data_IF_461737454585
#
_entry.id   IF_461737454585
#
_cell.length_a   1.000
_cell.length_b   1.000
_cell.length_c   1.000
_cell.angle_alpha   90.00
_cell.angle_beta   90.00
_cell.angle_gamma   90.00
#
_symmetry.space_group_name_H-M   'P 1'
#
loop_
_entity.id
_entity.type
_entity.pdbx_description
1 polymer ?
#
# COMPACT_ATOMS: atom_id res chain seq x y z
N UNK A 1 31.56 -52.93 -12.97
CA UNK A 1 30.30 -51.95 -14.04
C UNK A 1 29.16 -52.04 -13.04
N UNK A 2 28.56 -52.79 -11.92
CA UNK A 2 27.66 -52.31 -10.94
C UNK A 2 27.52 -51.47 -10.29
N UNK A 3 28.52 -50.32 -9.55
CA UNK A 3 28.76 -49.43 -9.39
C UNK A 3 28.27 -48.36 -9.74
N UNK A 4 28.43 -48.09 -10.98
CA UNK A 4 28.37 -46.95 -11.84
C UNK A 4 26.88 -47.02 -11.99
N UNK A 5 26.11 -47.66 -11.79
CA UNK A 5 24.90 -47.60 -12.23
C UNK A 5 24.17 -47.08 -11.31
N UNK A 6 24.51 -47.53 -10.15
CA UNK A 6 24.04 -46.82 -9.03
C UNK A 6 23.98 -45.34 -8.53
N UNK A 7 25.18 -44.82 -9.08
CA UNK A 7 25.52 -43.30 -8.91
C UNK A 7 24.84 -42.73 -10.43
N UNK A 8 24.48 -43.15 -11.02
CA UNK A 8 23.10 -42.44 -12.46
C UNK A 8 21.90 -42.02 -11.96
N UNK A 9 21.46 -43.05 -10.81
CA UNK A 9 19.67 -43.17 -9.95
C UNK A 9 20.19 -42.50 -8.69
N UNK A 10 20.85 -42.37 -7.90
CA UNK A 10 21.24 -41.13 -7.17
C UNK A 10 20.85 -39.47 -7.79
N UNK A 11 21.70 -39.47 -9.31
CA UNK A 11 21.73 -38.20 -9.81
C UNK A 11 20.59 -37.80 -10.47
N UNK A 12 19.75 -38.93 -10.86
CA UNK A 12 18.42 -38.82 -11.46
C UNK A 12 17.31 -38.53 -10.66
N UNK A 13 17.37 -38.58 -9.32
CA UNK A 13 16.64 -38.05 -8.16
C UNK A 13 16.83 -36.90 -7.77
N UNK A 14 18.23 -36.16 -7.96
CA UNK A 14 18.47 -34.95 -7.34
C UNK A 14 18.89 -34.29 -8.94
N UNK A 15 17.69 -34.25 -9.61
CA UNK A 15 17.16 -33.52 -10.30
C UNK A 15 16.16 -32.92 -9.39
N UNK A 16 16.46 -32.70 -7.96
CA UNK A 16 15.28 -31.50 -7.74
C UNK A 16 14.52 -31.08 -8.71
N UNK A 17 13.22 -31.04 -8.30
CA UNK A 17 11.91 -30.46 -8.93
C UNK A 17 12.33 -29.14 -7.44
N UNK A 18 13.12 -28.19 -8.15
CA UNK A 18 13.09 -26.81 -7.60
C UNK A 18 11.76 -26.75 -8.54
N UNK A 19 10.99 -27.00 -8.63
CA UNK A 19 9.25 -26.10 -8.56
C UNK A 19 10.26 -25.31 -7.22
N UNK A 20 9.96 -23.77 -7.96
CA UNK A 20 9.58 -22.49 -7.45
C UNK A 20 8.06 -22.78 -7.62
N UNK A 21 7.67 -23.77 -6.30
CA UNK A 21 6.38 -23.45 -6.24
C UNK A 21 6.03 -21.98 -5.81
N UNK A 22 6.30 -21.27 -6.17
CA UNK A 22 5.00 -20.26 -6.19
C UNK A 22 4.15 -20.37 -5.70
N UNK A 23 3.56 -20.40 -4.37
CA UNK A 23 1.97 -20.62 -3.92
C UNK A 23 1.38 -19.61 -4.41
N UNK A 24 0.89 -20.73 -5.68
CA UNK A 24 -1.04 -20.53 -6.84
C UNK A 24 -1.88 -20.13 -5.96
N UNK A 25 -2.26 -19.08 -5.66
CA UNK A 25 -3.36 -18.13 -5.14
C UNK A 25 -4.33 -19.39 -5.80
N UNK A 26 -4.88 -19.86 -4.93
CA UNK A 26 -6.53 -20.41 -5.59
C UNK A 26 -7.16 -20.19 -5.68
N UNK A 27 -7.75 -18.19 -6.15
CA UNK A 27 -8.46 -17.74 -6.49
C UNK A 27 -7.79 -16.94 -7.82
N UNK A 28 -6.63 -17.30 -7.99
CA UNK A 28 -5.54 -16.79 -9.36
C UNK A 28 -4.62 -17.62 -9.72
N UNK A 29 -4.82 -18.82 -9.70
CA UNK A 29 -3.99 -19.17 -10.82
C UNK A 29 -3.07 -19.09 -11.88
N UNK A 30 -1.79 -18.83 -11.46
CA UNK A 30 -1.08 -17.72 -13.11
C UNK A 30 -0.24 -16.50 -12.36
N UNK A 31 -0.92 -16.31 -10.91
CA UNK A 31 -0.31 -14.42 -10.51
C UNK A 31 0.87 -14.74 -10.58
N UNK A 32 1.88 -13.88 -10.59
CA UNK A 32 3.46 -14.09 -10.81
C UNK A 32 3.96 -12.51 -10.44
N UNK A 33 3.07 -12.19 -9.05
CA UNK A 33 3.45 -11.38 -8.73
C UNK A 33 3.68 -11.39 -6.80
N UNK A 34 4.43 -10.59 -5.86
CA UNK A 34 4.60 -10.73 -4.52
C UNK A 34 3.29 -10.30 -3.82
N UNK A 35 3.03 -11.21 -2.78
CA UNK A 35 1.60 -11.64 -2.33
C UNK A 35 1.52 -11.66 -0.46
N UNK A 36 0.48 -11.26 0.12
CA UNK A 36 0.48 -11.80 1.60
C UNK A 36 -1.12 -11.85 1.30
N UNK A 37 -1.31 -12.49 2.79
CA UNK A 37 -2.27 -13.00 3.43
C UNK A 37 -2.85 -12.57 4.49
N UNK A 38 -4.24 -12.63 4.52
CA UNK A 38 -5.00 -12.12 6.08
C UNK A 38 -6.16 -12.68 5.84
N UNK A 39 -6.75 -13.53 7.24
CA UNK A 39 -8.07 -13.55 7.40
C UNK A 39 -9.10 -12.41 6.77
N UNK A 40 -10.11 -13.62 6.11
CA UNK A 40 -11.31 -12.26 5.54
C UNK A 40 -11.93 -11.64 7.50
N UNK A 41 -12.62 -10.27 7.17
CA UNK A 41 -13.03 -10.03 8.42
C UNK A 41 -14.69 -10.80 8.86
N UNK A 42 -14.55 -11.45 10.16
CA UNK A 42 -15.53 -11.95 10.68
C UNK A 42 -17.26 -10.95 10.92
N UNK A 43 -17.07 -10.12 11.01
CA UNK A 43 -18.03 -8.74 10.89
C UNK A 43 -17.83 -7.67 9.77
N UNK A 44 -19.25 -7.20 9.59
CA UNK A 44 -18.98 -5.98 8.83
C UNK A 44 -20.00 -4.76 9.24
N UNK A 45 -19.63 -3.75 9.97
CA UNK A 45 -18.23 -3.50 9.80
C UNK A 45 -17.34 -4.23 10.87
N UNK A 46 -15.92 -4.28 11.00
CA UNK A 46 -15.04 -5.02 11.62
C UNK A 46 -14.96 -5.17 13.13
N UNK A 47 -15.97 -4.73 14.15
CA UNK A 47 -16.09 -4.36 15.14
C UNK A 47 -15.58 -5.19 15.79
N UNK A 48 -14.63 -4.87 17.14
CA UNK A 48 -14.09 -5.78 18.29
C UNK A 48 -14.29 -5.53 19.38
N UNK A 49 -14.06 -5.33 20.73
CA UNK A 49 -14.31 -4.71 22.25
C UNK A 49 -12.86 -3.99 22.91
N UNK A 50 -11.82 -4.64 22.21
CA UNK A 50 -10.27 -3.80 22.22
C UNK A 50 -9.85 -2.84 21.34
N UNK A 51 -11.02 -2.49 20.73
CA UNK A 51 -10.49 -1.24 19.48
C UNK A 51 -10.92 0.13 20.37
N UNK A 52 -9.61 1.01 19.71
CA UNK A 52 -9.89 2.62 20.88
C UNK A 52 -10.90 2.96 20.32
N UNK A 53 -11.91 3.65 20.77
CA UNK A 53 -12.99 4.69 20.79
C UNK A 53 -13.21 5.21 19.72
N UNK A 54 -11.76 5.88 19.06
CA UNK A 54 -11.74 6.70 18.10
C UNK A 54 -11.84 6.19 16.91
N UNK A 55 -11.07 4.48 16.74
CA UNK A 55 -11.48 3.87 15.68
C UNK A 55 -12.51 3.23 15.38
N UNK A 56 -13.15 2.46 16.40
CA UNK A 56 -14.81 2.65 16.23
C UNK A 56 -15.51 3.51 15.92
N UNK A 57 -15.53 4.85 16.09
CA UNK A 57 -16.46 6.00 15.85
C UNK A 57 -16.23 5.70 14.32
N UNK A 58 -14.92 5.54 13.75
CA UNK A 58 -14.24 5.88 12.55
C UNK A 58 -15.50 4.79 11.84
N UNK A 59 -15.04 3.70 12.36
CA UNK A 59 -16.12 2.56 11.93
C UNK A 59 -17.66 2.93 11.53
N UNK A 60 -17.85 3.27 12.99
CA UNK A 60 -19.71 3.93 13.09
C UNK A 60 -20.08 5.48 11.90
N UNK A 61 -18.83 5.28 11.53
CA UNK A 61 -18.94 7.29 10.75
C UNK A 61 -19.14 6.32 9.19
N UNK A 62 -18.32 5.57 8.94
CA UNK A 62 -18.19 5.18 7.37
C UNK A 62 -19.28 4.07 7.39
N UNK A 63 -20.14 3.17 8.53
CA UNK A 63 -21.14 2.07 8.58
C UNK A 63 -22.68 3.20 8.36
N UNK A 64 -22.64 4.36 8.78
CA UNK A 64 -23.82 5.14 9.02
C UNK A 64 -23.82 5.69 7.48
N UNK A 65 -22.70 6.18 6.96
CA UNK A 65 -22.64 6.77 5.74
C UNK A 65 -23.38 5.66 4.40
N UNK A 66 -22.53 4.80 4.68
CA UNK A 66 -23.17 3.68 3.93
C UNK A 66 -24.46 3.32 3.83
N UNK A 67 -25.21 3.10 4.72
CA UNK A 67 -26.48 2.78 4.76
C UNK A 67 -27.47 3.27 4.58
N UNK A 68 -27.15 4.81 4.98
CA UNK A 68 -28.11 6.07 5.73
C UNK A 68 -28.00 7.50 4.09
N UNK A 69 -26.82 7.30 3.39
CA UNK A 69 -26.46 8.14 2.72
C UNK A 69 -27.25 8.22 1.35
N UNK A 70 -27.53 8.64 0.65
CA UNK A 70 -27.59 8.46 -0.97
C UNK A 70 -26.17 9.40 -1.54
N UNK A 71 -25.87 8.29 -2.35
CA UNK A 71 -24.34 8.75 -2.76
C UNK A 71 -24.38 10.17 -4.21
N UNK A 72 -25.30 10.25 -4.57
CA UNK A 72 -25.06 11.47 -5.76
C UNK A 72 -25.13 12.98 -4.41
N UNK A 73 -26.68 12.77 -3.97
CA UNK A 73 -26.54 13.79 -2.53
C UNK A 73 -25.41 13.85 -1.73
N UNK A 74 -24.75 12.91 -1.47
CA UNK A 74 -23.70 13.20 -0.73
C UNK A 74 -22.41 13.89 -1.45
N UNK A 75 -22.08 13.46 -2.98
CA UNK A 75 -20.96 14.02 -3.55
C UNK A 75 -21.25 15.33 -3.32
N UNK A 76 -22.84 15.65 -3.84
CA UNK A 76 -22.75 16.97 -3.86
C UNK A 76 -22.50 17.69 -3.19
N UNK A 77 -22.79 17.47 -1.69
CA UNK A 77 -22.59 17.89 -0.50
C UNK A 77 -20.87 18.00 -0.28
N UNK A 78 -20.57 17.23 0.09
CA UNK A 78 -19.07 17.03 -0.14
C UNK A 78 -17.77 17.78 -1.16
N UNK A 79 -18.37 17.57 -2.29
CA UNK A 79 -17.71 18.68 -3.28
C UNK A 79 -18.15 20.27 -3.17
N UNK A 80 -19.05 20.61 -2.30
CA UNK A 80 -19.34 21.88 -1.27
C UNK A 80 -18.27 22.54 -0.32
N UNK A 81 -17.47 21.26 0.07
CA UNK A 81 -16.89 21.34 1.34
C UNK A 81 -15.55 22.44 1.55
N UNK A 82 -14.96 23.17 1.97
CA UNK A 82 -13.62 23.60 1.77
C UNK A 82 -12.53 22.45 2.80
N UNK A 83 -11.25 22.67 3.13
CA UNK A 83 -10.46 22.13 3.81
C UNK A 83 -11.24 23.14 5.42
N UNK A 84 -12.31 22.47 5.92
CA UNK A 84 -12.56 22.64 7.05
C UNK A 84 -12.49 21.89 8.22
N UNK A 85 -13.39 21.55 8.88
CA UNK A 85 -13.26 20.76 10.34
C UNK A 85 -14.02 19.92 9.85
N UNK A 86 -14.67 19.08 9.71
CA UNK A 86 -15.50 18.46 8.52
C UNK A 86 -14.45 17.84 7.95
N UNK A 87 -13.79 18.15 6.73
CA UNK A 87 -12.80 16.93 6.06
C UNK A 87 -11.54 16.95 6.77
N UNK A 88 -11.51 17.98 7.57
CA UNK A 88 -10.10 17.46 8.82
C UNK A 88 -10.01 16.19 10.15
N UNK A 89 -11.46 15.94 10.37
CA UNK A 89 -12.27 15.03 10.94
C UNK A 89 -12.36 13.68 10.39
N UNK A 90 -12.43 13.95 8.88
CA UNK A 90 -12.75 12.43 8.12
C UNK A 90 -11.10 12.26 7.68
N UNK A 91 -10.26 12.78 7.74
CA UNK A 91 -9.02 12.17 7.16
C UNK A 91 -8.42 11.91 8.67
N UNK A 92 -8.70 12.69 9.61
CA UNK A 92 -8.30 11.03 10.85
C UNK A 92 -8.70 10.04 11.01
N UNK A 93 -9.92 10.30 11.23
CA UNK A 93 -11.14 9.09 11.00
C UNK A 93 -10.36 8.16 10.32
N UNK A 94 -10.25 8.54 8.76
CA UNK A 94 -9.66 7.34 7.91
C UNK A 94 -8.50 6.63 7.74
N UNK A 95 -7.25 7.92 8.73
CA UNK A 95 -6.12 7.85 8.68
C UNK A 95 -5.79 6.95 10.17
N UNK A 96 -6.78 6.34 10.93
CA UNK A 96 -6.93 5.76 12.26
C UNK A 96 -7.40 4.33 12.01
N UNK A 97 -7.94 3.96 11.33
CA UNK A 97 -8.60 2.80 10.46
C UNK A 97 -7.59 2.50 10.10
N UNK A 98 -7.05 2.58 9.05
CA UNK A 98 -5.75 2.55 8.80
C UNK A 98 -4.35 1.93 9.50
N UNK A 99 -4.13 2.53 10.23
CA UNK A 99 -3.11 2.50 11.03
C UNK A 99 -3.50 1.81 12.52
N UNK A 100 -4.74 1.44 12.81
CA UNK A 100 -5.35 -0.05 13.40
C UNK A 100 -5.09 -0.99 13.38
N UNK A 101 -5.65 -0.98 12.49
CA UNK A 101 -5.53 -2.73 11.33
C UNK A 101 -5.79 -2.68 9.52
N UNK A 102 -4.78 -2.54 9.12
CA UNK A 102 -4.59 -1.81 7.40
C UNK A 102 -5.37 -3.09 7.05
N UNK A 103 -5.10 -4.26 7.38
CA UNK A 103 -5.57 -5.66 6.42
C UNK A 103 -7.61 -5.32 7.13
N UNK A 104 -7.99 -5.18 8.26
CA UNK A 104 -9.46 -5.48 8.41
C UNK A 104 -9.74 -4.04 7.77
N UNK A 105 -9.20 -2.87 7.54
CA UNK A 105 -9.86 -1.81 6.94
C UNK A 105 -10.00 -2.35 5.42
N UNK A 106 -8.86 -2.80 4.90
CA UNK A 106 -8.73 -3.58 3.29
C UNK A 106 -10.32 -3.89 3.14
N UNK A 107 -10.39 -5.04 4.12
CA UNK A 107 -11.66 -6.13 3.61
C UNK A 107 -12.23 -5.49 3.71
N UNK A 108 -13.01 -4.46 5.07
CA UNK A 108 -14.11 -3.56 5.22
C UNK A 108 -14.37 -2.64 3.63
N UNK A 109 -13.28 -2.30 3.22
CA UNK A 109 -13.47 -0.98 1.88
C UNK A 109 -13.60 -1.93 0.69
N UNK A 110 -13.43 -2.78 0.94
CA UNK A 110 -13.43 -3.81 -0.21
C UNK A 110 -14.93 -4.56 -0.38
N UNK A 111 -15.44 -5.35 0.80
CA UNK A 111 -16.54 -6.07 1.22
C UNK A 111 -17.36 -5.45 1.77
N UNK A 112 -17.01 -4.49 2.41
CA UNK A 112 -18.11 -3.95 3.02
C UNK A 112 -19.52 -2.98 2.17
N UNK A 113 -20.09 -3.91 1.51
CA UNK A 113 -21.52 -3.98 1.19
C UNK A 113 -22.44 -3.83 2.25
N UNK A 114 -23.46 -2.93 2.57
CA UNK A 114 -24.19 -2.45 3.28
C UNK A 114 -25.48 -2.21 2.48
N UNK A 115 -26.46 -2.94 1.59
CA UNK A 115 -27.52 -1.90 0.63
C UNK A 115 -26.87 -1.24 -0.51
N UNK A 116 -26.13 -2.21 -1.47
CA UNK A 116 -25.75 -1.28 -2.55
C UNK A 116 -24.92 -0.46 -2.87
N UNK A 117 -24.20 0.40 -1.73
CA UNK A 117 -22.95 1.23 -1.82
C UNK A 117 -21.68 0.60 -0.95
N UNK A 118 -20.69 0.84 -1.69
CA UNK A 118 -19.63 0.36 -1.28
C UNK A 118 -18.57 1.63 -0.29
N UNK A 119 -17.58 1.09 0.70
CA UNK A 119 -17.02 2.04 1.64
C UNK A 119 -16.03 2.43 0.61
N UNK A 120 -15.71 1.63 -0.43
CA UNK A 120 -14.79 1.99 -1.18
C UNK A 120 -15.01 3.33 -2.50
N UNK A 121 -16.29 3.71 -2.53
CA UNK A 121 -16.78 4.85 -3.03
C UNK A 121 -16.50 6.15 -2.58
N UNK A 122 -17.27 5.96 -0.71
CA UNK A 122 -17.08 7.17 0.04
C UNK A 122 -16.07 7.58 0.24
N UNK A 123 -14.62 6.42 0.83
CA UNK A 123 -13.81 6.34 0.62
C UNK A 123 -13.06 6.92 -0.46
N UNK A 124 -12.91 6.81 -2.08
CA UNK A 124 -12.21 7.45 -2.87
C UNK A 124 -12.88 9.15 -3.04
N UNK A 125 -14.25 9.31 -2.64
CA UNK A 125 -14.73 10.58 -2.71
C UNK A 125 -14.35 11.45 -1.88
N UNK A 126 -13.77 10.86 -0.49
CA UNK A 126 -12.91 11.89 0.79
C UNK A 126 -11.58 12.00 -0.19
N UNK A 127 -10.96 10.88 -0.27
CA UNK A 127 -9.36 11.19 -0.75
C UNK A 127 -9.40 12.26 -2.02
N UNK A 128 -10.20 11.77 -3.09
CA UNK A 128 -10.17 12.95 -3.83
C UNK A 128 -10.83 14.58 -3.87
N UNK A 129 -11.50 14.78 -2.72
CA UNK A 129 -12.43 16.00 -1.75
C UNK A 129 -10.77 16.55 -1.07
N UNK A 130 -10.04 15.73 -0.29
CA UNK A 130 -8.93 16.12 -0.08
C UNK A 130 -7.94 17.16 -0.96
N UNK A 131 -7.68 16.11 -1.97
CA UNK A 131 -6.50 16.54 -2.75
C UNK A 131 -7.53 17.76 -3.60
N UNK A 132 -8.58 18.16 -3.59
CA UNK A 132 -9.23 19.24 -4.34
C UNK A 132 -8.59 20.64 -3.62
N UNK A 133 -9.31 20.26 -1.61
CA UNK A 133 -9.03 21.57 -1.16
C UNK A 133 -8.22 21.56 -0.51
N UNK A 134 -7.33 20.67 -0.02
CA UNK A 134 -6.26 20.59 0.82
C UNK A 134 -5.23 21.71 0.24
N UNK A 135 -4.78 22.44 1.40
CA UNK A 135 -3.36 23.03 1.36
C UNK A 135 -1.84 22.60 0.93
N UNK A 136 -1.84 21.09 1.12
CA UNK A 136 -0.88 20.16 0.78
C UNK A 136 -1.58 19.24 -0.02
N UNK A 137 -1.93 19.64 -1.20
CA UNK A 137 -3.19 18.66 -1.36
C UNK A 137 -2.92 16.56 -1.88
N UNK A 138 -1.70 16.29 -2.06
CA UNK A 138 -1.04 15.36 -2.38
C UNK A 138 -0.51 14.55 -1.05
N UNK A 139 0.40 15.25 -0.53
CA UNK A 139 0.80 14.89 1.28
C UNK A 139 -0.46 14.67 1.63
N UNK A 140 -1.10 15.05 1.89
CA UNK A 140 -2.62 14.71 2.58
C UNK A 140 -3.65 13.84 2.43
N UNK A 141 -3.42 13.78 0.83
CA UNK A 141 -4.55 12.49 0.19
C UNK A 141 -3.24 10.92 0.20
N UNK A 142 -2.11 10.80 0.13
CA UNK A 142 -0.88 10.07 0.24
C UNK A 142 -1.40 9.81 1.92
N UNK A 143 -0.85 10.95 2.72
CA UNK A 143 -0.75 10.33 4.22
C UNK A 143 -1.98 9.66 4.76
N UNK A 144 -3.05 9.86 3.92
CA UNK A 144 -4.91 9.49 4.35
C UNK A 144 -4.71 8.02 3.82
N UNK A 145 -4.52 8.05 2.92
CA UNK A 145 -4.37 6.97 2.16
C UNK A 145 -3.25 5.09 2.23
N UNK A 146 -2.22 5.65 1.94
CA UNK A 146 -1.21 4.98 2.36
C UNK A 146 -1.41 4.15 3.74
N UNK A 147 -1.16 2.84 3.34
CA UNK A 147 -0.81 1.74 4.79
C UNK A 147 0.02 1.64 5.29
N UNK A 148 1.47 2.10 4.01
CA UNK A 148 2.76 2.34 4.94
C UNK A 148 3.37 3.63 4.11
N UNK A 149 4.15 4.05 5.04
CA UNK A 149 4.85 5.07 4.11
C UNK A 149 6.14 4.75 5.02
N UNK A 150 7.11 5.05 4.38
CA UNK A 150 8.52 4.59 4.63
C UNK A 150 9.71 4.94 4.18
N UNK A 151 11.17 4.99 4.08
CA UNK A 151 12.25 5.20 3.62
C UNK A 151 13.09 3.92 3.02
N UNK A 152 13.19 3.74 2.21
CA UNK A 152 14.12 1.95 1.50
C UNK A 152 15.07 2.31 0.88
N UNK A 153 16.05 1.10 1.01
CA UNK A 153 17.03 1.05 0.24
C UNK A 153 16.83 -0.26 -0.83
N UNK A 154 16.72 0.03 -1.82
CA UNK A 154 16.73 -1.71 -2.98
C UNK A 154 17.94 -1.95 -2.94
N UNK A 155 17.30 -3.43 -2.71
CA UNK A 155 18.54 -4.44 -2.65
C UNK A 155 18.62 -5.26 -3.72
N UNK A 156 17.44 -5.65 -3.81
CA UNK A 156 17.19 -6.25 -5.48
C UNK A 156 15.86 -6.26 -6.34
N UNK A 157 16.05 -5.83 -7.69
CA UNK A 157 15.16 -6.28 -8.23
C UNK A 157 15.03 -7.48 -8.90
N UNK A 158 14.30 -7.92 -9.22
CA UNK A 158 13.41 -9.20 -9.81
C UNK A 158 12.73 -8.59 -11.31
N UNK A 159 12.61 -8.84 -12.59
CA UNK A 159 11.77 -8.98 -13.53
C UNK A 159 10.83 -10.01 -13.89
N UNK A 160 9.24 -10.00 -13.58
CA UNK A 160 8.68 -11.23 -13.80
C UNK A 160 8.14 -10.47 -14.92
N UNK A 161 7.72 -11.41 -15.79
CA UNK A 161 7.00 -11.53 -17.02
C UNK A 161 5.63 -12.08 -16.95
N UNK A 162 4.94 -11.36 -16.98
CA UNK A 162 3.22 -11.77 -16.75
C UNK A 162 2.65 -12.39 -18.02
N UNK A 163 1.93 -13.19 -18.12
CA UNK A 163 1.02 -13.46 -19.37
C UNK A 163 -0.14 -13.28 -18.99
N UNK A 164 -0.65 -13.06 -17.91
CA UNK A 164 -2.08 -11.77 -18.04
C UNK A 164 -2.38 -10.58 -18.52
N UNK A 165 -3.58 -10.93 -19.73
CA UNK A 165 -3.67 -10.25 -20.51
C UNK A 165 -3.99 -8.39 -20.25
N UNK A 166 -4.78 -8.70 -18.64
CA UNK A 166 -5.05 -7.38 -18.14
C UNK A 166 -4.42 -7.19 -16.97
N UNK A 167 -3.01 -7.79 -16.98
CA UNK A 167 -1.98 -6.90 -16.17
C UNK A 167 -0.84 -6.33 -17.32
N UNK A 168 -0.16 -5.54 -16.57
CA UNK A 168 1.40 -5.03 -17.43
C UNK A 168 2.03 -5.86 -17.74
N UNK A 169 2.98 -6.39 -18.92
CA UNK A 169 3.79 -7.42 -19.41
C UNK A 169 4.79 -7.44 -18.50
N UNK A 170 5.46 -6.72 -17.99
CA UNK A 170 6.22 -7.24 -17.01
C UNK A 170 5.97 -6.50 -15.32
N UNK A 171 6.29 -6.91 -14.53
CA UNK A 171 6.51 -6.52 -13.04
C UNK A 171 7.76 -6.60 -12.10
N UNK A 172 8.15 -5.43 -11.62
CA UNK A 172 8.94 -5.58 -11.29
C UNK A 172 9.20 -6.12 -9.56
N UNK A 173 9.38 -6.95 -9.25
CA UNK A 173 9.35 -7.47 -7.81
C UNK A 173 10.55 -7.03 -6.73
N UNK A 174 10.81 -5.95 -6.19
CA UNK A 174 11.67 -5.07 -5.54
C UNK A 174 11.84 -5.87 -4.15
N UNK A 175 12.58 -6.13 -3.50
CA UNK A 175 13.43 -6.36 -2.59
C UNK A 175 14.00 -4.97 -1.82
N UNK A 176 13.72 -4.78 -0.36
CA UNK A 176 14.35 -3.30 -0.21
C UNK A 176 15.08 -3.32 1.42
N UNK A 177 15.72 -2.84 1.91
CA UNK A 177 15.80 -2.65 3.22
C UNK A 177 15.54 -1.71 4.20
N UNK A 178 14.39 -1.75 5.25
CA UNK A 178 13.81 -0.70 5.66
C UNK A 178 14.49 0.44 6.68
N UNK A 179 14.71 1.42 5.99
CA UNK A 179 15.55 2.58 6.43
C UNK A 179 15.24 3.07 7.85
N UNK A 180 13.47 3.41 7.63
CA UNK A 180 12.79 4.11 8.45
C UNK A 180 11.21 4.28 7.80
N UNK A 181 10.65 4.09 9.09
CA UNK A 181 8.59 3.54 8.55
C UNK A 181 8.05 5.31 9.02
N UNK A 182 7.35 5.85 8.56
CA UNK A 182 7.08 6.96 9.62
C UNK A 182 5.55 6.64 9.73
N UNK A 183 4.83 5.49 8.95
CA UNK A 183 3.50 5.17 9.48
C UNK A 183 3.07 4.06 8.78
N UNK A 184 2.52 3.14 9.67
CA UNK A 184 1.98 1.91 9.45
C UNK A 184 2.62 1.08 9.92
N UNK A 185 2.32 -0.58 9.65
CA UNK A 185 3.99 -1.50 10.50
C UNK A 185 4.52 -2.03 9.23
N UNK A 186 5.55 -2.58 9.47
CA UNK A 186 6.34 -3.51 8.60
C UNK A 186 5.14 -5.35 8.72
N UNK A 187 4.76 -5.40 6.95
CA UNK A 187 4.05 -6.50 7.42
C UNK A 187 4.55 -8.02 7.52
N UNK A 188 6.04 -8.29 7.13
CA UNK A 188 6.94 -9.26 7.14
C UNK A 188 7.88 -8.91 6.59
N UNK A 189 9.13 -9.33 7.73
CA UNK A 189 11.07 -9.43 7.16
C UNK A 189 11.23 -10.29 6.41
N UNK A 190 12.15 -9.78 5.14
CA UNK A 190 12.01 -10.96 4.44
C UNK A 190 13.84 -12.07 5.25
N UNK A 191 13.02 -13.14 4.82
CA UNK A 191 13.72 -14.27 5.31
C UNK A 191 13.02 -15.63 4.51
N UNK A 192 14.30 -16.72 4.39
CA UNK A 192 13.49 -17.66 4.16
C UNK A 192 13.40 -18.55 5.58
N UNK A 193 12.67 -19.46 5.50
CA UNK A 193 12.64 -19.96 6.83
C UNK A 193 13.89 -20.82 7.28
N UNK A 194 14.20 -19.98 8.32
CA UNK A 194 15.81 -20.75 9.51
C UNK A 194 17.06 -19.65 9.19
N UNK A 195 17.02 -18.06 8.36
CA UNK A 195 17.87 -17.30 8.53
C UNK A 195 17.76 -16.65 10.15
N UNK A 196 18.54 -16.88 10.85
CA UNK A 196 18.73 -16.04 12.05
C UNK A 196 19.08 -14.95 12.49
N UNK A 197 18.87 -14.05 11.55
CA UNK A 197 19.18 -12.50 11.58
C UNK A 197 17.42 -11.92 10.89
N UNK A 198 17.29 -10.90 12.00
CA UNK A 198 15.65 -10.58 11.62
C UNK A 198 16.33 -9.62 10.53
N UNK A 199 16.44 -9.23 9.27
CA UNK A 199 16.67 -8.51 7.95
C UNK A 199 15.64 -7.72 8.50
N UNK A 200 15.68 -5.97 8.61
CA UNK A 200 14.40 -4.75 8.29
C UNK A 200 14.11 -4.88 7.06
N UNK A 201 13.46 -5.84 6.28
CA UNK A 201 13.38 -5.71 4.69
C UNK A 201 12.31 -5.72 4.56
N UNK A 202 11.65 -5.19 3.43
CA UNK A 202 9.99 -4.84 2.42
C UNK A 202 10.34 -5.82 0.89
N UNK A 203 9.32 -6.38 0.82
CA UNK A 203 9.37 -6.95 -0.55
C UNK A 203 7.63 -6.46 -1.12
N UNK A 204 8.17 -5.61 -2.46
CA UNK A 204 6.75 -5.17 -2.78
C UNK A 204 6.76 -4.96 -4.63
N UNK A 205 5.60 -4.90 -5.13
CA UNK A 205 6.10 -4.90 -6.44
C UNK A 205 5.90 -3.66 -7.26
N UNK A 206 6.00 -2.96 -8.39
CA UNK A 206 5.89 -2.21 -9.17
C UNK A 206 5.70 -2.11 -10.72
N UNK A 207 5.12 -1.54 -11.45
CA UNK A 207 5.34 -1.64 -12.87
C UNK A 207 5.96 -0.01 -13.63
N UNK A 208 6.18 -0.55 -14.18
CA UNK A 208 7.09 0.86 -15.24
C UNK A 208 5.58 1.78 -15.68
N UNK A 209 4.96 0.75 -16.51
CA UNK A 209 3.63 1.04 -17.31
C UNK A 209 3.22 2.47 -16.31
N UNK A 210 2.92 2.22 -15.11
CA UNK A 210 2.29 3.33 -14.17
C UNK A 210 2.94 5.18 -14.91
N UNK A 211 4.18 4.67 -14.82
CA UNK A 211 4.82 5.75 -14.77
C UNK A 211 4.99 6.43 -16.30
N UNK A 212 4.55 5.45 -17.16
CA UNK A 212 4.98 6.07 -19.00
C UNK A 212 4.58 6.93 -19.43
N UNK A 213 3.08 8.23 -18.68
CA UNK A 213 2.90 9.10 -19.20
C UNK A 213 3.65 10.33 -18.38
N UNK A 214 4.31 10.47 -17.18
CA UNK A 214 4.92 11.43 -16.43
C UNK A 214 6.52 11.32 -16.20
N UNK A 215 6.48 9.83 -16.13
CA UNK A 215 8.01 9.81 -16.36
C UNK A 215 8.44 8.63 -16.76
N UNK A 216 8.69 8.14 -18.51
CA UNK A 216 8.72 7.21 -19.06
C UNK A 216 9.80 6.65 -18.71
N UNK A 217 11.07 7.50 -17.96
CA UNK A 217 12.22 6.79 -17.96
C UNK A 217 12.30 6.42 -16.54
N UNK A 218 11.92 6.41 -15.62
CA UNK A 218 12.04 5.95 -14.46
C UNK A 218 11.70 4.72 -14.57
N UNK A 219 12.90 4.16 -13.03
CA UNK A 219 13.03 3.05 -13.02
C UNK A 219 13.80 2.54 -11.63
N UNK A 220 13.60 2.57 -10.67
CA UNK A 220 14.06 1.76 -9.12
C UNK A 220 15.66 1.73 -9.86
N UNK A 221 16.47 1.89 -8.71
CA UNK A 221 18.09 1.92 -8.96
C UNK A 221 18.65 0.50 -7.71
N UNK A 222 19.22 0.04 -7.89
CA UNK A 222 19.87 -1.13 -7.04
C UNK A 222 21.08 0.14 -6.28
N UNK A 223 20.63 -0.45 -4.57
CA UNK A 223 21.84 1.19 -3.56
C UNK A 223 21.23 1.64 -3.92
N UNK A 224 20.09 2.41 -4.45
CA UNK A 224 19.39 3.58 -4.15
C UNK A 224 18.36 3.64 -3.32
N UNK A 225 18.33 4.83 -2.05
CA UNK A 225 16.93 5.01 -0.88
C UNK A 225 15.89 5.91 -1.83
N UNK A 226 14.69 5.65 -1.51
CA UNK A 226 13.65 6.48 -2.35
C UNK A 226 12.49 6.39 -0.64
N UNK A 227 11.82 7.64 -0.43
CA UNK A 227 10.67 7.30 0.22
C UNK A 227 9.51 6.69 -0.79
N UNK A 228 8.93 5.93 0.05
CA UNK A 228 7.51 5.33 -0.55
C UNK A 228 6.60 5.72 0.20
N UNK A 229 5.19 5.82 -0.28
CA UNK A 229 3.60 5.83 0.42
C UNK A 229 3.42 4.50 -0.76
N UNK A 230 2.74 3.48 0.21
CA UNK A 230 2.52 2.25 -0.28
C UNK A 230 1.06 2.18 0.07
N UNK A 231 0.17 1.95 -0.96
CA UNK A 231 -0.90 0.93 -0.24
C UNK A 231 -1.62 -0.49 -0.41
N UNK A 232 -2.25 -0.85 -0.07
CA UNK A 232 -2.27 -2.50 -0.48
C UNK A 232 -3.48 -2.82 -1.28
N UNK A 233 -3.18 -3.47 -2.07
CA UNK A 233 -4.27 -4.00 -3.53
C UNK A 233 -4.69 -5.26 -3.23
N UNK A 234 -6.04 -5.73 -3.01
CA UNK A 234 -6.41 -6.95 -3.44
C UNK A 234 -6.29 -7.04 -4.46
N UNK A 235 -5.63 -8.68 -4.62
CA UNK A 235 -5.27 -9.54 -5.59
C UNK A 235 -6.68 -10.23 -5.96
N UNK A 236 -7.17 -11.01 -4.89
CA UNK A 236 -8.35 -12.29 -4.79
C UNK A 236 -8.41 -11.98 -3.56
N UNK A 237 -9.78 -12.81 -3.00
CA UNK A 237 -10.51 -13.32 -1.72
C UNK A 237 -10.83 -14.98 -1.99
N UNK A 238 -10.79 -15.49 -0.89
CA UNK A 238 -11.60 -16.82 -0.66
C UNK A 238 -12.77 -16.48 0.37
N UNK A 239 -13.58 -17.84 0.56
CA UNK A 239 -14.05 -17.71 1.61
C UNK A 239 -13.24 -17.67 3.35
N UNK A 240 -12.31 -18.06 3.43
CA UNK A 240 -11.98 -17.62 4.36
C UNK A 240 -10.43 -16.23 4.79
N UNK A 241 -9.92 -16.21 3.17
CA UNK A 241 -8.39 -15.77 2.84
C UNK A 241 -8.72 -14.56 2.31
N UNK A 242 -8.48 -13.16 2.74
CA UNK A 242 -7.66 -12.08 1.72
C UNK A 242 -6.68 -12.15 1.05
N UNK A 243 -6.08 -12.00 -0.38
CA UNK A 243 -4.84 -12.24 -0.69
C UNK A 243 -4.60 -10.84 -1.13
N UNK A 244 -3.37 -10.16 -1.26
CA UNK A 244 -2.86 -8.42 -1.18
C UNK A 244 -2.01 -8.63 -1.62
N UNK A 245 -1.54 -7.58 -2.32
CA UNK A 245 0.36 -7.01 -2.57
C UNK A 245 0.38 -5.58 -1.88
N UNK A 246 1.32 -5.27 -1.72
CA UNK A 246 2.16 -4.32 -1.48
C UNK A 246 2.52 -3.64 -3.13
N UNK A 247 1.98 -2.34 -3.29
CA UNK A 247 2.34 -1.79 -4.32
C UNK A 247 2.27 0.51 -3.80
N UNK A 248 3.76 0.90 -4.79
CA UNK A 248 3.69 2.15 -4.55
C UNK A 248 2.12 2.74 -4.63
N UNK A 249 1.64 3.83 -3.47
CA UNK A 249 0.51 4.22 -3.93
C UNK A 249 0.31 4.90 -5.06
N UNK A 250 -0.92 4.71 -5.67
CA UNK A 250 -1.78 5.56 -6.75
C UNK A 250 -2.25 6.46 -6.39
N UNK A 251 -1.53 7.68 -6.37
CA UNK A 251 -2.61 8.64 -6.00
C UNK A 251 -2.96 9.25 -8.05
N UNK A 252 -4.15 9.65 -8.14
CA UNK A 252 -4.25 9.82 -9.76
C UNK A 252 -3.47 11.45 -9.72
N UNK A 253 -3.18 12.04 -10.31
CA UNK A 253 -2.14 13.20 -10.72
C UNK A 253 -1.00 13.11 -10.10
N UNK A 254 -0.37 12.41 -9.44
CA UNK A 254 1.21 12.40 -9.00
C UNK A 254 1.62 11.87 -9.79
N UNK A 255 2.74 12.79 -10.36
CA UNK A 255 3.56 12.28 -11.47
C UNK A 255 4.55 11.34 -11.07
N UNK A 256 4.87 11.13 -9.87
CA UNK A 256 5.80 10.00 -8.79
C UNK A 256 5.17 8.68 -8.77
N UNK A 257 3.85 8.47 -8.72
CA UNK A 257 3.48 7.50 -8.39
C UNK A 257 3.23 7.19 -6.79
N UNK A 258 3.95 8.37 -6.19
CA UNK A 258 4.60 8.35 -4.97
C UNK A 258 5.56 6.97 -4.19
N UNK A 259 6.79 7.62 -5.57
CA UNK A 259 7.98 6.91 -5.24
C UNK A 259 8.83 8.20 -5.08
N UNK A 260 9.33 8.96 -4.85
CA UNK A 260 10.62 9.80 -4.51
C UNK A 260 12.01 9.20 -4.53
N UNK A 261 13.04 9.61 -5.05
CA UNK A 261 14.40 9.14 -4.94
C UNK A 261 14.85 9.93 -4.06
N UNK A 262 15.78 9.87 -3.57
CA UNK A 262 17.03 10.03 -2.58
C UNK A 262 18.63 10.41 -3.02
N UNK A 263 19.03 11.36 -3.21
CA UNK A 263 20.13 11.69 -3.73
C UNK A 263 20.51 12.55 -3.25
N UNK A 264 22.25 12.09 -2.46
CA UNK A 264 22.72 13.05 -1.45
C UNK A 264 22.22 13.57 -1.15
N UNK A 265 21.52 12.67 -0.11
CA UNK A 265 21.05 13.33 1.08
C UNK A 265 19.70 14.47 0.96
N UNK A 266 19.41 14.53 -0.19
CA UNK A 266 17.98 15.18 -0.38
C UNK A 266 16.90 14.58 -1.18
N UNK A 267 15.77 14.65 -0.95
CA UNK A 267 14.43 14.32 -1.59
C UNK A 267 14.22 15.01 -3.14
N UNK A 268 13.92 13.90 -3.88
CA UNK A 268 14.12 14.84 -5.24
C UNK A 268 12.18 14.30 -5.98
N UNK A 269 11.54 15.76 -5.51
CA UNK A 269 10.57 15.94 -5.83
C UNK A 269 10.01 16.43 -6.92
N UNK A 270 10.73 16.36 -8.47
CA UNK A 270 10.63 17.36 -9.40
C UNK A 270 9.21 18.53 -9.42
N UNK A 271 8.50 18.19 -9.17
CA UNK A 271 6.84 18.96 -9.30
C UNK A 271 6.32 19.60 -7.81
N UNK A 272 7.57 19.36 -6.71
CA UNK A 272 7.06 20.17 -5.76
C UNK A 272 5.50 19.44 -5.07
N UNK A 273 5.39 18.15 -5.05
CA UNK A 273 4.06 17.33 -4.81
C UNK A 273 4.02 17.65 -3.30
N UNK A 274 4.73 17.28 -2.74
CA UNK A 274 4.95 16.87 -1.14
C UNK A 274 4.83 18.53 -1.01
N UNK A 275 5.00 19.25 -1.63
CA UNK A 275 5.38 21.21 -1.23
C UNK A 275 6.33 21.16 -0.15
N UNK A 276 7.52 20.55 -0.73
CA UNK A 276 8.39 20.90 0.65
C UNK A 276 9.47 21.46 0.26
N UNK A 277 9.51 21.58 -1.89
CA UNK A 277 10.76 21.76 -2.59
C UNK A 277 10.58 20.74 -3.58
N UNK A 278 11.42 21.24 -4.65
CA UNK A 278 11.88 19.83 -5.64
C UNK A 278 13.25 18.86 -5.66
N UNK A 279 14.04 20.24 -4.62
CA UNK A 279 15.58 18.70 -4.30
C UNK A 279 15.23 19.45 -2.79
N UNK A 280 15.35 18.56 -1.62
CA UNK A 280 15.38 19.13 -0.01
C UNK A 280 16.22 17.84 0.33
N UNK A 281 16.92 18.46 1.45
CA UNK A 281 17.43 17.93 3.05
C UNK A 281 16.22 17.05 3.49
N UNK A 282 16.89 15.65 3.26
CA UNK A 282 15.47 14.31 3.25
C UNK A 282 15.17 14.35 5.01
N UNK A 283 16.12 15.18 5.82
CA UNK A 283 15.53 15.60 7.35
C UNK A 283 14.25 16.61 7.77
N UNK A 284 14.50 17.61 6.39
CA UNK A 284 13.71 18.54 6.16
C UNK A 284 11.86 17.87 6.11
N UNK A 285 12.12 17.17 5.09
CA UNK A 285 11.11 16.12 4.58
C UNK A 285 10.62 15.47 5.56
N UNK A 286 11.23 14.87 6.46
CA UNK A 286 11.15 13.61 7.49
C UNK A 286 10.40 14.44 8.73
N UNK A 287 11.00 15.69 9.00
CA UNK A 287 10.10 16.87 10.24
C UNK A 287 8.85 16.65 9.48
N UNK A 288 8.74 17.53 8.81
CA UNK A 288 7.28 17.65 7.88
C UNK A 288 6.46 16.67 7.92
N UNK A 289 6.68 15.49 7.56
CA UNK A 289 5.96 14.52 7.32
C UNK A 289 5.17 14.13 8.56
N UNK A 290 6.21 13.85 9.74
CA UNK A 290 5.87 13.84 10.91
C UNK A 290 5.11 14.69 11.83
N UNK A 291 4.80 16.06 11.56
CA UNK A 291 4.10 17.15 11.54
C UNK A 291 3.13 17.22 11.36
N UNK A 292 2.87 16.86 10.28
CA UNK A 292 1.51 16.69 9.29
C UNK A 292 1.27 15.20 9.92
N UNK A 293 1.50 13.98 9.94
CA UNK A 293 0.76 13.22 10.98
C UNK A 293 0.55 13.02 11.93
N UNK A 294 1.04 14.43 12.87
CA UNK A 294 0.82 14.41 14.37
C UNK A 294 -0.46 15.41 14.43
N UNK A 295 -0.62 16.52 13.12
CA UNK A 295 -1.63 17.70 13.31
C UNK A 295 -2.99 16.29 12.58
N UNK A 296 -2.92 15.38 11.70
CA UNK A 296 -4.17 14.53 11.43
C UNK A 296 -4.74 14.13 12.69
N UNK A 297 -3.70 13.01 13.57
CA UNK A 297 -3.87 12.45 14.38
C UNK A 297 -4.47 13.24 15.43
N UNK A 298 -3.94 14.15 15.65
CA UNK A 298 -4.52 14.89 17.33
C UNK A 298 -5.26 15.99 16.45
N UNK A 299 -5.59 16.30 15.38
CA UNK A 299 -6.96 17.24 15.23
C UNK A 299 -7.99 16.93 16.23
N UNK A 300 -8.68 18.09 16.89
CA UNK A 300 -9.52 18.46 18.20
C UNK A 300 -10.66 18.74 17.22
N UNK A 301 -11.62 18.36 17.70
CA UNK A 301 -13.48 18.57 17.55
C UNK A 301 -13.24 19.17 18.85
#
# INVERSE_FOLDING_TARGET
MKLIVKLLILCSNFVFIISSYGQELPCMPGFVGTHYETEVNVSNPPYSDDMPKDVVRAYTFLDSLTKNSDIETFYGDLWRQDYNDTLQTIMKYLYKLVEYSPEKFLNYKIDGELKRKSVMDFYFAFIEQIRRVSPSPILDASLTSSYLVARVTVNSILMRATSYKVQPKTVREVIATVDTIFKGKQLLECGEEGASETFNCLKFDYVKEWFEESNPNFEMELNKSYLIFFEYRMICNTKGTTYFSLLPLSTAGSAARSIYPIENDNLIDEHNELGFGSSVPINTVIEGINSRIKAIKNYKN
#
